data_IF_799124276016
#
_entry.id   IF_799124276016
#
_cell.length_a   1.000
_cell.length_b   1.000
_cell.length_c   1.000
_cell.angle_alpha   90.00
_cell.angle_beta   90.00
_cell.angle_gamma   90.00
#
_symmetry.space_group_name_H-M   'P 1'
#
loop_
_entity.id
_entity.type
_entity.pdbx_description
1 polymer ?
#
# COMPACT_ATOMS: atom_id res chain seq x y z
N UNK A 1 -22.47 10.86 -70.25
CA UNK A 1 -21.62 10.68 -70.29
C UNK A 1 -20.72 11.57 -69.17
N UNK A 2 -19.55 10.59 -68.50
CA UNK A 2 -18.84 11.17 -68.10
C UNK A 2 -18.73 12.25 -66.42
N UNK A 3 -18.12 11.38 -65.67
CA UNK A 3 -17.94 11.56 -64.00
C UNK A 3 -16.87 13.16 -63.88
N UNK A 4 -16.73 13.43 -62.85
CA UNK A 4 -15.85 13.49 -62.17
C UNK A 4 -16.11 13.77 -60.52
N UNK A 5 -14.82 12.95 -60.21
CA UNK A 5 -15.38 12.42 -58.53
C UNK A 5 -14.04 13.81 -57.93
N UNK A 6 -14.84 14.30 -56.94
CA UNK A 6 -13.86 15.21 -55.94
C UNK A 6 -14.20 14.82 -55.26
N UNK A 7 -12.83 14.66 -54.44
CA UNK A 7 -12.30 14.27 -53.06
C UNK A 7 -12.30 15.35 -52.35
N UNK A 8 -13.10 15.63 -51.44
CA UNK A 8 -12.77 15.66 -50.06
C UNK A 8 -11.39 15.64 -49.09
N UNK A 9 -10.55 16.36 -49.24
CA UNK A 9 -9.78 15.94 -48.02
C UNK A 9 -9.90 16.75 -47.22
N UNK A 10 -10.77 16.36 -45.99
CA UNK A 10 -10.42 17.30 -44.41
C UNK A 10 -9.07 16.99 -44.22
N UNK A 11 -8.77 18.40 -43.96
CA UNK A 11 -7.67 18.78 -43.68
C UNK A 11 -7.66 19.29 -42.28
N UNK A 12 -7.24 17.53 -41.42
CA UNK A 12 -7.01 18.18 -39.95
C UNK A 12 -6.31 18.64 -39.55
N UNK A 13 -6.64 20.08 -39.22
CA UNK A 13 -5.44 21.21 -38.46
C UNK A 13 -5.32 20.66 -37.38
N UNK A 14 -4.25 19.73 -37.34
CA UNK A 14 -3.61 19.57 -35.95
C UNK A 14 -3.06 20.85 -35.29
N UNK A 15 -3.73 21.73 -34.42
CA UNK A 15 -3.23 22.66 -33.91
C UNK A 15 -2.24 22.57 -33.31
N UNK A 16 -0.88 21.95 -33.54
CA UNK A 16 0.26 21.43 -32.59
C UNK A 16 0.25 23.24 -31.69
N UNK A 17 -0.20 23.60 -31.21
CA UNK A 17 -0.51 24.85 -29.58
C UNK A 17 1.12 24.54 -28.80
N UNK A 18 2.63 24.06 -29.39
CA UNK A 18 3.65 23.40 -28.42
C UNK A 18 4.51 24.97 -28.55
N UNK A 19 4.59 25.35 -26.98
CA UNK A 19 5.70 26.60 -26.60
C UNK A 19 5.33 27.68 -26.92
N UNK A 20 4.76 28.28 -26.50
CA UNK A 20 5.07 29.75 -25.99
C UNK A 20 3.85 30.03 -24.16
N UNK A 21 3.99 28.73 -23.58
CA UNK A 21 3.93 28.99 -21.98
C UNK A 21 4.72 30.44 -21.22
N UNK A 22 4.12 31.14 -21.24
CA UNK A 22 5.15 32.03 -20.11
C UNK A 22 5.79 31.58 -19.36
N UNK A 23 7.28 32.17 -18.99
CA UNK A 23 8.57 31.63 -17.83
C UNK A 23 7.69 31.51 -16.83
N UNK A 24 6.21 32.20 -16.55
CA UNK A 24 5.82 32.81 -15.00
C UNK A 24 4.33 31.49 -14.76
N UNK A 25 3.81 30.93 -15.99
CA UNK A 25 2.77 30.01 -16.72
C UNK A 25 2.62 29.20 -15.85
N UNK A 26 2.42 29.05 -14.33
CA UNK A 26 2.23 27.98 -13.58
C UNK A 26 1.07 27.33 -13.47
N UNK A 27 -0.50 28.22 -14.11
CA UNK A 27 -1.40 27.45 -14.44
C UNK A 27 -0.93 27.00 -15.48
N UNK A 28 -0.72 27.20 -16.65
CA UNK A 28 -0.46 26.73 -17.76
C UNK A 28 0.39 25.08 -17.63
N UNK A 29 1.28 25.27 -16.83
CA UNK A 29 2.09 23.94 -16.72
C UNK A 29 1.30 23.56 -15.73
N UNK A 30 0.36 23.24 -14.95
CA UNK A 30 -0.14 22.63 -14.09
C UNK A 30 -1.17 21.59 -14.87
N UNK A 31 -1.71 22.40 -15.57
CA UNK A 31 -2.66 21.78 -17.10
C UNK A 31 -1.89 21.06 -17.93
N UNK A 32 -0.82 20.91 -17.68
CA UNK A 32 0.34 20.04 -18.54
C UNK A 32 0.04 18.10 -18.46
N UNK A 33 -0.19 17.56 -19.44
CA UNK A 33 -0.26 15.89 -19.30
C UNK A 33 0.49 15.46 -18.33
N UNK A 34 0.20 15.02 -17.30
CA UNK A 34 1.08 14.27 -16.09
C UNK A 34 1.40 13.30 -17.05
N UNK A 35 2.00 12.83 -17.87
CA UNK A 35 2.55 11.43 -18.38
C UNK A 35 3.61 10.79 -18.15
N UNK A 36 4.25 11.24 -17.19
CA UNK A 36 5.43 10.43 -16.17
C UNK A 36 5.01 9.36 -15.69
N UNK A 37 5.89 9.01 -14.62
CA UNK A 37 5.62 8.00 -13.78
C UNK A 37 5.34 8.54 -12.42
N UNK A 38 4.87 7.88 -11.57
CA UNK A 38 4.31 8.60 -10.18
C UNK A 38 5.29 9.73 -9.35
N UNK A 39 6.58 9.49 -9.53
CA UNK A 39 7.61 10.22 -9.06
C UNK A 39 7.75 11.63 -9.86
N UNK A 40 8.13 11.34 -11.08
CA UNK A 40 7.67 12.54 -11.80
C UNK A 40 6.34 13.37 -11.66
N UNK A 41 5.18 12.65 -11.23
CA UNK A 41 3.92 13.55 -10.95
C UNK A 41 3.99 13.82 -10.24
N UNK A 42 4.66 12.99 -9.10
CA UNK A 42 4.12 13.82 -7.82
C UNK A 42 5.29 15.21 -7.38
N UNK A 43 6.90 15.18 -8.31
CA UNK A 43 7.59 16.40 -8.65
C UNK A 43 6.47 17.66 -9.08
N UNK A 44 5.90 17.12 -10.47
CA UNK A 44 5.43 18.48 -11.13
C UNK A 44 4.36 19.45 -9.95
N UNK A 45 3.52 18.38 -9.27
CA UNK A 45 2.68 19.18 -8.05
C UNK A 45 3.24 19.91 -7.08
N UNK A 46 4.73 18.88 -6.48
CA UNK A 46 5.14 19.74 -5.59
C UNK A 46 6.14 21.19 -6.12
N UNK A 47 6.97 20.92 -7.01
CA UNK A 47 7.59 22.32 -7.81
C UNK A 47 6.29 23.44 -8.14
N UNK A 48 5.10 23.12 -8.49
CA UNK A 48 3.81 23.83 -8.79
C UNK A 48 3.52 24.87 -7.37
N UNK A 49 3.56 23.80 -6.05
CA UNK A 49 3.37 24.29 -5.10
C UNK A 49 4.62 25.50 -4.59
N UNK A 50 6.05 25.14 -4.71
CA UNK A 50 7.09 26.42 -4.75
C UNK A 50 6.57 27.26 -5.77
N UNK A 51 6.49 27.16 -7.01
CA UNK A 51 6.86 28.45 -7.31
C UNK A 51 5.49 29.25 -7.42
N UNK A 52 4.33 29.03 -6.25
CA UNK A 52 3.15 29.45 -6.11
C UNK A 52 4.00 30.10 -4.55
N UNK A 53 4.38 29.79 -4.35
CA UNK A 53 4.52 30.22 -2.86
C UNK A 53 5.87 31.52 -3.06
N UNK A 54 6.94 31.47 -3.89
CA UNK A 54 7.13 32.39 -4.51
C UNK A 54 6.59 33.62 -5.33
N UNK A 55 5.52 33.10 -6.09
CA UNK A 55 4.70 34.00 -6.81
C UNK A 55 3.97 35.17 -5.59
N UNK A 56 3.82 34.88 -4.54
CA UNK A 56 3.06 35.19 -3.33
C UNK A 56 3.85 36.16 -2.94
N UNK A 57 5.41 36.26 -2.60
CA UNK A 57 6.74 36.64 -2.28
C UNK A 57 6.61 38.06 -3.50
N UNK A 58 5.95 37.37 -4.66
CA UNK A 58 6.63 38.05 -5.74
C UNK A 58 8.27 38.25 -6.29
N UNK A 59 8.45 37.52 -5.91
CA UNK A 59 10.08 36.44 -6.62
C UNK A 59 9.85 36.18 -8.43
N UNK A 60 10.14 36.66 -9.36
CA UNK A 60 9.38 36.59 -10.29
C UNK A 60 10.62 35.59 -10.71
N UNK A 61 11.92 35.44 -10.21
CA UNK A 61 13.28 34.64 -11.01
C UNK A 61 13.01 33.40 -10.10
N UNK A 62 12.33 32.94 -8.60
CA UNK A 62 12.20 31.56 -8.38
C UNK A 62 11.06 31.22 -8.78
N UNK A 63 9.96 32.47 -8.91
CA UNK A 63 8.75 31.51 -10.00
C UNK A 63 8.97 31.00 -11.54
N UNK A 64 10.51 31.03 -12.06
CA UNK A 64 10.39 30.76 -13.33
C UNK A 64 11.27 29.68 -12.82
N UNK A 65 12.07 29.40 -11.76
CA UNK A 65 12.50 28.59 -11.78
C UNK A 65 11.76 27.40 -11.55
N UNK A 66 11.19 27.25 -10.32
CA UNK A 66 10.56 26.03 -9.85
C UNK A 66 9.37 25.84 -11.13
N UNK A 67 8.72 26.70 -11.78
CA UNK A 67 7.84 26.36 -12.97
C UNK A 67 8.21 25.82 -13.93
N UNK A 68 9.77 25.84 -14.20
CA UNK A 68 10.77 25.01 -15.41
C UNK A 68 11.03 23.33 -14.93
N UNK A 69 11.34 23.57 -13.70
CA UNK A 69 11.54 22.41 -12.95
C UNK A 69 10.15 21.27 -13.08
N UNK A 70 8.49 22.26 -12.69
CA UNK A 70 7.55 21.49 -13.10
C UNK A 70 7.33 20.92 -14.16
N UNK A 71 7.68 21.77 -14.75
CA UNK A 71 7.10 21.72 -16.51
C UNK A 71 8.33 20.22 -17.55
N UNK A 72 9.47 20.47 -16.53
CA UNK A 72 10.44 19.18 -17.31
C UNK A 72 9.56 17.91 -16.47
N UNK A 73 9.24 17.75 -15.23
CA UNK A 73 8.37 16.93 -14.62
C UNK A 73 7.37 16.63 -15.14
N UNK A 74 6.29 17.66 -15.53
CA UNK A 74 5.05 17.35 -16.55
C UNK A 74 5.60 16.31 -17.77
N UNK A 75 6.47 16.68 -18.20
CA UNK A 75 7.47 16.04 -19.98
C UNK A 75 8.04 14.60 -19.57
N UNK A 76 7.55 14.11 -18.18
CA UNK A 76 7.95 12.83 -17.63
C UNK A 76 9.58 12.56 -17.75
N UNK A 77 10.51 13.67 -17.35
CA UNK A 77 12.23 14.05 -16.68
C UNK A 77 11.70 14.58 -15.57
N UNK A 78 12.66 13.39 -14.78
CA UNK A 78 12.91 13.80 -12.93
C UNK A 78 13.83 14.75 -13.47
N UNK A 79 13.64 16.46 -13.03
CA UNK A 79 14.66 17.21 -13.19
C UNK A 79 15.90 16.92 -11.65
N UNK A 80 17.16 17.17 -11.76
CA UNK A 80 17.67 16.67 -10.61
C UNK A 80 17.94 17.98 -9.30
N UNK A 81 18.20 17.13 -8.36
CA UNK A 81 18.19 18.00 -6.86
C UNK A 81 19.15 19.67 -7.42
N UNK A 82 18.54 20.09 -7.25
CA UNK A 82 19.93 21.39 -7.43
C UNK A 82 20.82 21.33 -6.32
N UNK A 83 22.01 21.83 -7.38
CA UNK A 83 23.37 21.67 -6.65
C UNK A 83 23.46 23.23 -6.21
N UNK A 84 23.93 22.91 -4.51
CA UNK A 84 24.53 24.00 -3.50
C UNK A 84 25.40 25.22 -4.58
N UNK A 85 26.21 25.11 -5.12
CA UNK A 85 27.12 25.76 -5.66
C UNK A 85 26.00 26.85 -6.76
N UNK A 86 24.98 26.24 -7.44
CA UNK A 86 23.63 27.16 -8.32
C UNK A 86 23.30 27.93 -7.19
N UNK A 87 23.39 28.64 -6.11
CA UNK A 87 22.75 29.46 -5.15
C UNK A 87 23.93 29.76 -4.85
N UNK A 88 25.65 29.82 -4.91
CA UNK A 88 26.42 30.42 -4.12
C UNK A 88 26.68 29.93 -2.55
N UNK A 89 25.91 28.21 -2.52
CA UNK A 89 26.32 28.01 -0.70
C UNK A 89 27.46 26.94 -0.90
N UNK A 90 27.92 27.08 -2.21
CA UNK A 90 29.24 25.66 -1.74
C UNK A 90 30.17 25.82 -0.73
N UNK A 91 30.19 27.18 0.22
CA UNK A 91 30.78 27.19 1.49
C UNK A 91 30.37 26.31 2.92
N UNK A 92 28.95 25.86 2.77
CA UNK A 92 27.96 25.56 3.59
C UNK A 92 27.89 23.84 3.75
N UNK A 93 28.63 23.34 5.09
CA UNK A 93 28.57 22.00 4.91
C UNK A 93 27.60 21.37 5.21
N UNK A 94 26.74 22.10 6.00
CA UNK A 94 25.34 21.13 5.97
C UNK A 94 24.36 21.36 4.61
N UNK A 95 24.61 22.72 3.53
CA UNK A 95 23.85 22.40 2.51
C UNK A 95 24.49 21.13 1.48
N UNK A 96 25.76 20.86 1.90
CA UNK A 96 26.58 19.85 0.97
C UNK A 96 26.07 18.83 1.64
N UNK A 97 26.01 18.60 2.57
CA UNK A 97 25.57 17.24 3.19
C UNK A 97 23.97 17.02 3.23
N UNK A 98 23.50 17.97 3.39
CA UNK A 98 21.90 17.36 2.98
C UNK A 98 21.43 16.82 0.99
N UNK A 99 22.36 17.85 0.45
CA UNK A 99 22.33 17.59 -0.74
C UNK A 99 22.65 16.30 -0.72
N UNK A 100 24.05 15.82 -0.53
CA UNK A 100 24.51 14.22 -0.90
C UNK A 100 23.85 13.44 -0.11
N UNK A 101 23.23 13.82 1.01
CA UNK A 101 21.94 12.94 1.23
C UNK A 101 20.61 12.49 0.08
N UNK A 102 20.21 13.62 -0.49
CA UNK A 102 19.23 13.28 -1.02
C UNK A 102 19.74 13.04 -2.12
N UNK A 103 20.87 13.06 -2.81
CA UNK A 103 20.82 12.01 -3.90
C UNK A 103 21.22 10.65 -3.42
N UNK A 104 21.90 10.42 -2.64
CA UNK A 104 22.01 9.10 -1.78
C UNK A 104 20.14 8.39 -1.65
N UNK A 105 19.68 9.23 -1.16
CA UNK A 105 18.59 8.74 -1.27
C UNK A 105 17.15 8.55 -2.60
N UNK A 106 17.62 8.99 -3.42
CA UNK A 106 17.02 9.24 -4.34
C UNK A 106 17.78 8.21 -5.46
N UNK A 107 18.84 7.39 -5.26
CA UNK A 107 19.63 6.87 -6.23
C UNK A 107 19.36 5.70 -5.11
N UNK A 108 18.62 5.12 -4.13
CA UNK A 108 18.18 3.79 -3.68
C UNK A 108 17.12 3.07 -4.45
N UNK A 109 17.15 1.96 -4.64
CA UNK A 109 16.87 1.07 -5.96
C UNK A 109 14.76 0.96 -5.21
N UNK A 110 13.88 1.51 -5.72
CA UNK A 110 12.65 1.20 -5.65
C UNK A 110 12.32 2.57 -5.23
N UNK A 111 13.07 3.31 -4.47
CA UNK A 111 13.15 4.88 -3.64
C UNK A 111 11.61 5.47 -4.00
N UNK A 112 12.00 5.81 -5.89
CA UNK A 112 11.31 6.66 -5.95
C UNK A 112 10.06 6.21 -6.65
N UNK A 113 9.73 4.73 -7.02
CA UNK A 113 8.53 3.70 -7.14
C UNK A 113 7.57 3.67 -6.03
N UNK A 114 8.33 2.91 -4.50
CA UNK A 114 7.75 2.72 -3.34
C UNK A 114 7.56 3.71 -2.85
N UNK A 115 8.13 4.94 -2.53
CA UNK A 115 7.82 6.07 -1.93
C UNK A 115 7.39 7.36 -2.53
N UNK A 116 7.09 7.72 -4.11
CA UNK A 116 7.17 8.88 -4.77
C UNK A 116 6.72 9.82 -4.79
N UNK A 117 5.86 10.23 -3.55
CA UNK A 117 5.15 11.56 -2.94
C UNK A 117 6.47 12.05 -1.93
N UNK A 118 7.21 10.91 -1.49
CA UNK A 118 7.73 11.76 0.01
C UNK A 118 9.26 12.24 -0.87
N UNK A 119 9.35 11.13 -2.06
CA UNK A 119 11.01 11.82 -2.46
C UNK A 119 10.83 13.14 -3.68
N UNK A 120 9.77 13.31 -3.75
CA UNK A 120 9.15 14.56 -4.45
C UNK A 120 9.89 15.78 -3.74
N UNK A 121 8.51 15.40 -2.64
CA UNK A 121 8.86 16.50 -1.34
C UNK A 121 10.06 16.88 -0.36
N UNK A 122 11.13 15.80 -0.21
CA UNK A 122 11.97 16.11 0.00
C UNK A 122 12.76 16.74 -1.19
N UNK A 123 13.02 16.10 -1.88
CA UNK A 123 13.44 17.50 -3.10
C UNK A 123 13.14 18.60 -3.47
N UNK A 124 12.12 18.72 -3.62
CA UNK A 124 11.15 20.28 -3.63
C UNK A 124 11.87 21.25 -2.37
N UNK A 125 11.85 20.18 -1.20
CA UNK A 125 11.98 21.11 0.27
C UNK A 125 13.61 21.38 0.19
N UNK A 126 14.32 20.73 -0.60
CA UNK A 126 15.60 20.70 -0.43
C UNK A 126 15.83 21.53 -1.53
N UNK A 127 15.25 22.09 -2.34
CA UNK A 127 15.22 23.26 -3.53
C UNK A 127 15.38 24.37 -3.03
N UNK A 128 13.83 24.37 -2.20
CA UNK A 128 13.31 25.64 -1.71
C UNK A 128 14.10 26.14 -0.18
N UNK A 129 14.99 24.68 0.43
CA UNK A 129 15.67 25.38 1.72
C UNK A 129 16.67 25.98 1.14
N UNK A 130 17.89 25.40 -0.41
CA UNK A 130 18.38 26.07 -1.01
C UNK A 130 18.56 28.10 -1.31
N UNK A 131 17.27 27.99 -1.94
CA UNK A 131 16.39 29.62 -1.99
C UNK A 131 16.41 30.19 -1.25
N UNK A 132 15.86 29.82 0.06
CA UNK A 132 15.64 30.71 1.23
C UNK A 132 17.11 31.06 1.57
N UNK A 133 17.87 30.16 1.90
CA UNK A 133 18.97 30.15 2.45
C UNK A 133 19.92 31.27 1.48
N UNK A 134 19.98 31.31 0.12
CA UNK A 134 20.41 32.75 -1.05
C UNK A 134 20.20 33.42 -0.39
N UNK A 135 18.79 33.87 -0.32
CA UNK A 135 18.10 35.08 -0.07
C UNK A 135 18.33 35.28 1.44
N UNK A 136 18.68 34.72 2.40
CA UNK A 136 18.69 34.60 3.62
C UNK A 136 18.50 35.87 4.91
N UNK A 137 17.09 36.33 3.94
CA UNK A 137 15.66 37.46 4.41
C UNK A 137 15.05 36.77 5.83
N UNK A 138 14.25 35.84 5.63
CA UNK A 138 13.23 35.45 6.18
C UNK A 138 13.79 33.91 7.39
N UNK A 139 14.48 34.35 8.48
CA UNK A 139 14.54 33.08 9.67
C UNK A 139 13.85 32.19 9.40
N UNK A 140 12.39 32.56 9.74
CA UNK A 140 11.40 31.63 9.40
C UNK A 140 11.16 30.79 8.78
N UNK A 141 11.24 31.53 7.39
CA UNK A 141 10.97 30.64 5.94
C UNK A 141 12.46 29.88 5.73
N UNK A 142 13.42 30.03 6.11
CA UNK A 142 14.71 29.21 6.23
C UNK A 142 14.55 27.73 7.13
N UNK A 143 13.78 28.38 8.03
CA UNK A 143 13.75 27.13 8.92
C UNK A 143 12.36 25.98 8.66
N UNK A 144 11.46 26.72 8.03
CA UNK A 144 10.43 25.86 8.11
C UNK A 144 10.54 25.21 6.70
N UNK A 145 11.43 25.67 5.46
CA UNK A 145 12.17 24.66 4.15
C UNK A 145 13.02 23.74 4.73
N UNK A 146 14.03 23.84 5.74
CA UNK A 146 14.91 23.18 6.61
C UNK A 146 13.95 21.99 7.04
N UNK A 147 13.33 22.29 7.67
CA UNK A 147 12.16 21.14 8.12
C UNK A 147 11.09 20.41 7.69
N UNK A 148 10.79 21.42 6.50
CA UNK A 148 10.26 20.46 5.39
C UNK A 148 11.11 19.21 4.89
N UNK A 149 11.91 19.42 4.47
CA UNK A 149 13.41 18.89 4.22
C UNK A 149 13.05 17.56 4.78
N UNK A 150 14.06 18.14 6.50
CA UNK A 150 14.07 17.24 7.26
C UNK A 150 13.36 16.21 7.70
N UNK A 151 11.85 16.12 7.79
CA UNK A 151 10.87 15.15 7.24
C UNK A 151 10.74 14.57 6.63
N UNK A 152 10.71 15.24 5.51
CA UNK A 152 10.29 14.83 4.47
C UNK A 152 11.00 13.50 3.58
N UNK A 153 12.81 13.84 3.73
CA UNK A 153 14.05 12.77 3.57
C UNK A 153 14.03 11.39 4.26
N UNK A 154 13.71 11.15 5.43
CA UNK A 154 13.59 9.88 5.92
C UNK A 154 12.59 9.34 5.67
N UNK A 155 11.78 9.59 4.95
CA UNK A 155 10.11 8.90 4.29
C UNK A 155 10.96 8.65 2.45
N UNK A 156 11.52 9.17 2.03
CA UNK A 156 12.31 8.96 0.98
C UNK A 156 13.50 7.51 0.70
N UNK A 157 12.98 6.47 1.10
CA UNK A 157 13.26 5.13 1.24
C UNK A 157 13.00 4.08 0.73
N UNK A 158 12.83 3.33 0.38
CA UNK A 158 11.88 1.70 0.02
C UNK A 158 11.85 1.65 1.32
N UNK A 159 10.06 1.49 1.75
CA UNK A 159 9.85 1.05 2.75
C UNK A 159 10.56 -0.60 2.82
N UNK A 160 10.85 -0.51 4.53
CA UNK A 160 11.52 -1.92 4.56
C UNK A 160 10.00 -3.15 4.11
N UNK A 161 10.47 -3.76 3.57
CA UNK A 161 9.40 -5.06 2.65
C UNK A 161 9.63 -5.93 3.83
N UNK A 162 9.12 -5.73 5.08
CA UNK A 162 9.05 -6.80 6.11
C UNK A 162 8.34 -8.19 5.31
N UNK A 163 9.36 -9.01 4.90
CA UNK A 163 8.20 -10.15 4.43
C UNK A 163 6.78 -10.60 5.32
N UNK A 164 5.93 -10.86 4.58
CA UNK A 164 4.64 -11.24 5.44
C UNK A 164 4.87 -12.48 5.47
N UNK A 165 4.63 -12.57 6.94
CA UNK A 165 4.92 -14.03 8.05
C UNK A 165 4.91 -14.87 6.59
N UNK A 166 5.31 -16.10 6.41
CA UNK A 166 4.93 -17.07 5.38
C UNK A 166 3.57 -18.08 6.37
N UNK A 167 3.06 -17.81 4.98
CA UNK A 167 1.51 -18.58 5.54
C UNK A 167 1.97 -20.37 6.09
N UNK A 168 0.55 -20.53 7.46
CA UNK A 168 1.35 -21.68 8.25
C UNK A 168 0.96 -22.99 7.05
N UNK A 169 2.22 -23.74 7.01
CA UNK A 169 2.00 -24.97 6.37
C UNK A 169 1.35 -25.94 6.60
N UNK A 170 0.09 -26.06 6.14
CA UNK A 170 -0.70 -27.18 6.66
C UNK A 170 -0.64 -28.88 6.00
N UNK A 171 -0.18 -29.39 6.55
CA UNK A 171 0.27 -30.53 6.38
C UNK A 171 -0.82 -31.72 6.40
N UNK A 172 -1.66 -31.29 6.82
CA UNK A 172 -2.76 -32.24 7.38
C UNK A 172 -4.23 -31.72 7.58
N UNK A 173 -5.58 -31.99 7.04
CA UNK A 173 -6.51 -31.51 7.04
C UNK A 173 -7.50 -32.70 8.00
N UNK A 174 -8.61 -32.53 8.66
CA UNK A 174 -9.79 -33.48 9.03
C UNK A 174 -10.96 -32.49 9.09
N UNK A 175 -12.19 -32.82 9.47
CA UNK A 175 -13.23 -32.16 9.39
C UNK A 175 -14.65 -33.23 10.16
N UNK A 176 -14.58 -32.54 11.22
CA UNK A 176 -16.02 -32.64 12.24
C UNK A 176 -17.47 -32.49 12.02
N UNK A 177 -18.15 -33.00 11.71
CA UNK A 177 -20.12 -32.64 11.28
C UNK A 177 -20.59 -32.39 12.52
N UNK A 178 -21.48 -31.62 12.30
CA UNK A 178 -22.41 -31.54 13.68
C UNK A 178 -23.85 -31.15 12.93
N UNK A 179 -24.96 -31.88 14.08
CA UNK A 179 -26.48 -31.50 13.44
C UNK A 179 -26.59 -29.99 14.07
N UNK A 180 -27.91 -29.97 13.11
CA UNK A 180 -28.81 -28.28 13.31
C UNK A 180 -28.48 -27.65 14.78
N UNK A 181 -28.14 -26.62 15.26
CA UNK A 181 -28.59 -26.07 16.64
C UNK A 181 -27.57 -26.77 17.40
N UNK A 182 -26.53 -27.95 17.70
CA UNK A 182 -25.84 -28.98 18.24
C UNK A 182 -24.54 -28.59 18.02
N UNK A 183 -23.62 -28.66 19.18
CA UNK A 183 -22.52 -28.83 19.55
C UNK A 183 -21.62 -29.93 20.06
N UNK A 184 -22.44 -31.17 20.39
CA UNK A 184 -22.30 -32.68 20.94
C UNK A 184 -21.44 -33.59 19.82
N UNK A 185 -20.38 -34.19 20.20
CA UNK A 185 -19.41 -34.89 19.51
C UNK A 185 -20.79 -36.12 19.08
N UNK A 186 -20.94 -36.11 17.70
CA UNK A 186 -21.67 -37.80 17.32
C UNK A 186 -20.58 -38.71 17.21
N UNK A 187 -21.19 -39.54 17.22
CA UNK A 187 -20.19 -41.34 17.12
C UNK A 187 -19.23 -41.52 15.62
N UNK A 188 -20.28 -40.33 14.75
CA UNK A 188 -19.44 -40.28 13.54
C UNK A 188 -18.16 -39.47 13.61
N UNK A 189 -18.26 -38.22 14.10
CA UNK A 189 -17.53 -37.60 14.81
C UNK A 189 -16.27 -37.93 15.74
N UNK A 190 -16.58 -38.86 16.53
CA UNK A 190 -15.77 -39.05 17.34
C UNK A 190 -14.96 -40.16 17.20
N UNK A 191 -15.34 -40.78 15.75
CA UNK A 191 -13.92 -42.00 14.44
C UNK A 191 -13.24 -41.12 14.33
N UNK A 192 -13.54 -39.78 13.78
CA UNK A 192 -12.26 -38.81 13.07
C UNK A 192 -11.59 -38.34 14.29
N UNK A 193 -12.01 -38.15 15.07
CA UNK A 193 -11.04 -37.56 16.40
C UNK A 193 -10.08 -38.71 16.86
N UNK A 194 -10.65 -39.93 17.07
CA UNK A 194 -9.35 -41.18 16.85
C UNK A 194 -8.47 -40.79 15.95
N UNK A 195 -8.79 -40.73 14.55
CA UNK A 195 -7.91 -40.60 13.56
C UNK A 195 -6.74 -39.19 13.66
N UNK A 196 -7.51 -38.16 14.27
CA UNK A 196 -6.66 -37.25 14.70
C UNK A 196 -5.69 -37.32 15.93
N UNK A 197 -6.10 -37.82 16.55
CA UNK A 197 -5.09 -37.94 17.60
C UNK A 197 -3.81 -39.09 17.02
N UNK A 198 -4.23 -39.98 16.19
CA UNK A 198 -3.35 -40.93 15.29
C UNK A 198 -2.44 -40.21 14.55
N UNK A 199 -2.64 -39.29 13.83
CA UNK A 199 -2.12 -38.99 13.16
C UNK A 199 -1.05 -37.73 13.50
N UNK A 200 -1.82 -36.88 15.17
CA UNK A 200 -0.79 -35.75 15.89
C UNK A 200 -0.07 -36.87 16.35
N UNK A 201 0.14 -37.74 17.27
CA UNK A 201 1.12 -38.51 17.18
C UNK A 201 2.59 -39.07 16.18
N UNK A 202 1.70 -39.18 14.90
CA UNK A 202 2.83 -39.83 13.84
C UNK A 202 3.45 -38.57 13.27
N UNK A 203 2.63 -37.11 13.18
CA UNK A 203 3.41 -36.19 12.21
C UNK A 203 3.88 -35.45 12.68
N UNK A 204 3.82 -35.21 14.39
CA UNK A 204 4.26 -34.55 15.15
C UNK A 204 3.87 -32.85 15.09
N UNK A 205 2.82 -32.46 14.61
CA UNK A 205 2.60 -30.98 14.50
C UNK A 205 3.01 -30.18 15.21
N UNK A 206 3.56 -29.11 14.67
CA UNK A 206 3.96 -27.51 15.62
C UNK A 206 2.83 -27.02 16.51
N UNK A 207 1.94 -27.13 15.32
CA UNK A 207 0.33 -26.10 15.69
C UNK A 207 -0.78 -26.90 15.60
N UNK A 208 -1.91 -27.56 15.90
CA UNK A 208 -3.02 -27.72 15.88
C UNK A 208 -4.41 -26.83 15.78
N UNK A 209 -4.73 -26.33 14.61
CA UNK A 209 -5.81 -25.45 14.18
C UNK A 209 -7.19 -25.68 14.33
N UNK A 210 -8.04 -25.27 15.26
CA UNK A 210 -9.63 -25.65 15.02
C UNK A 210 -10.45 -24.16 14.44
N UNK A 211 -10.64 -24.30 13.39
CA UNK A 211 -11.54 -23.68 12.85
C UNK A 211 -13.01 -24.22 13.14
N UNK A 212 -13.90 -23.10 13.99
CA UNK A 212 -15.41 -23.65 13.75
C UNK A 212 -16.46 -22.79 12.86
N UNK A 213 -17.51 -23.51 12.62
CA UNK A 213 -18.45 -23.02 11.35
C UNK A 213 -19.70 -23.52 11.98
N UNK A 214 -20.86 -22.82 11.12
CA UNK A 214 -22.14 -22.98 11.16
C UNK A 214 -22.60 -22.78 9.91
N UNK A 215 -23.94 -23.07 9.42
CA UNK A 215 -24.70 -22.81 8.58
C UNK A 215 -25.61 -21.72 8.76
N UNK A 216 -25.79 -20.88 7.75
CA UNK A 216 -26.48 -19.73 7.59
C UNK A 216 -28.28 -19.60 8.36
N UNK A 217 -28.43 -20.95 9.16
CA UNK A 217 -29.45 -20.65 10.24
C UNK A 217 -29.82 -20.08 11.08
N UNK A 218 -30.76 -19.31 11.10
CA UNK A 218 -30.84 -18.13 12.23
C UNK A 218 -30.14 -16.88 12.42
N UNK A 219 -29.51 -16.31 13.29
CA UNK A 219 -28.53 -15.09 13.55
C UNK A 219 -27.46 -15.52 13.57
N UNK A 220 -26.41 -14.41 12.52
CA UNK A 220 -24.97 -14.28 12.66
C UNK A 220 -24.46 -14.03 14.17
N UNK A 221 -24.65 -13.91 15.22
CA UNK A 221 -24.38 -13.64 16.83
C UNK A 221 -24.72 -15.05 17.11
N UNK A 222 -25.97 -16.01 17.31
CA UNK A 222 -26.19 -16.97 17.72
C UNK A 222 -25.46 -18.15 16.93
N UNK A 223 -25.22 -18.09 15.82
CA UNK A 223 -24.05 -18.94 14.72
C UNK A 223 -23.07 -19.35 15.33
N UNK A 224 -22.35 -17.13 15.29
CA UNK A 224 -20.81 -17.39 16.33
C UNK A 224 -20.72 -17.89 17.79
N UNK A 225 -21.58 -17.89 17.92
CA UNK A 225 -21.65 -18.13 19.66
C UNK A 225 -21.88 -19.62 19.44
N UNK A 226 -22.61 -20.23 18.81
CA UNK A 226 -22.74 -22.06 18.53
C UNK A 226 -21.04 -22.35 17.72
N UNK A 227 -20.16 -21.64 16.94
CA UNK A 227 -19.39 -21.90 16.38
C UNK A 227 -18.27 -22.15 17.32
N UNK A 228 -17.83 -21.03 18.43
CA UNK A 228 -17.15 -20.79 19.06
C UNK A 228 -17.78 -22.67 20.57
N UNK A 229 -18.72 -22.96 20.62
CA UNK A 229 -18.94 -24.33 21.46
C UNK A 229 -19.17 -25.35 20.66
N UNK A 230 -18.86 -25.31 19.54
CA UNK A 230 -18.41 -26.42 18.59
C UNK A 230 -16.60 -26.37 18.66
N UNK A 231 -15.62 -25.97 18.49
CA UNK A 231 -14.32 -25.79 18.48
C UNK A 231 -13.95 -25.85 20.16
N UNK A 232 -14.74 -25.53 21.30
CA UNK A 232 -14.33 -25.73 22.06
C UNK A 232 -15.33 -27.09 22.56
N UNK A 233 -15.49 -27.98 22.45
CA UNK A 233 -16.24 -29.39 22.62
C UNK A 233 -15.32 -29.96 21.73
N UNK A 234 -14.43 -29.79 20.51
CA UNK A 234 -13.53 -30.48 19.78
C UNK A 234 -12.05 -30.51 20.55
N UNK A 235 -12.03 -29.35 21.40
CA UNK A 235 -10.76 -29.04 22.08
C UNK A 235 -10.68 -29.89 23.13
N UNK A 236 -11.58 -29.62 24.05
CA UNK A 236 -11.90 -30.78 24.97
C UNK A 236 -11.84 -32.18 25.13
N UNK A 237 -12.48 -32.71 23.79
CA UNK A 237 -12.63 -34.14 23.56
C UNK A 237 -10.84 -34.41 22.87
N UNK A 238 -10.61 -33.75 22.16
CA UNK A 238 -9.08 -33.57 21.77
C UNK A 238 -7.86 -34.08 22.83
N UNK A 239 -8.21 -32.71 23.90
CA UNK A 239 -7.46 -33.08 25.49
C UNK A 239 -7.24 -33.84 26.03
N UNK A 240 -8.63 -34.71 25.87
CA UNK A 240 -8.80 -35.99 26.85
C UNK A 240 -8.31 -37.28 26.02
N UNK A 241 -8.25 -36.84 24.76
CA UNK A 241 -7.63 -38.28 24.47
C UNK A 241 -6.05 -37.94 24.00
N UNK A 242 -5.64 -37.11 25.22
CA UNK A 242 -3.70 -36.93 24.81
C UNK A 242 -3.16 -35.94 24.17
N UNK A 243 -4.13 -34.97 23.43
CA UNK A 243 -3.47 -34.05 22.40
C UNK A 243 -3.30 -32.73 23.37
N UNK A 244 -2.16 -32.46 23.18
CA UNK A 244 -1.89 -30.96 23.95
C UNK A 244 -2.11 -29.75 23.88
N UNK A 245 -2.96 -29.43 25.00
CA UNK A 245 -3.67 -28.27 24.94
C UNK A 245 -2.81 -26.84 24.17
N UNK A 246 -1.28 -26.91 24.49
CA UNK A 246 -0.69 -25.95 24.04
C UNK A 246 -0.71 -26.08 22.52
N UNK A 247 -0.90 -27.08 21.76
CA UNK A 247 -0.86 -27.27 20.72
C UNK A 247 -2.10 -26.69 19.43
N UNK A 248 -3.30 -26.11 20.75
CA UNK A 248 -4.21 -26.18 20.36
C UNK A 248 -4.66 -24.75 20.18
N UNK A 249 -4.54 -24.47 18.73
CA UNK A 249 -5.22 -23.10 18.32
C UNK A 249 -6.61 -23.04 17.77
N UNK A 250 -7.33 -22.01 18.55
CA UNK A 250 -8.89 -21.69 17.88
C UNK A 250 -9.30 -20.57 17.37
N UNK A 251 -10.20 -20.92 15.97
CA UNK A 251 -10.70 -19.79 15.12
C UNK A 251 -12.13 -19.90 15.09
N UNK A 252 -13.27 -19.18 15.57
CA UNK A 252 -14.48 -19.23 15.03
C UNK A 252 -15.29 -18.58 14.25
N UNK A 253 -15.33 -18.88 13.44
CA UNK A 253 -16.31 -18.01 12.25
C UNK A 253 -17.69 -17.97 11.92
N UNK A 254 -19.03 -18.62 13.15
CA UNK A 254 -19.87 -18.60 12.42
C UNK A 254 -20.61 -19.02 11.08
N UNK A 255 -21.21 -18.20 10.57
CA UNK A 255 -21.64 -18.42 9.11
C UNK A 255 -20.88 -17.89 8.49
N UNK A 256 -19.74 -17.14 8.20
CA UNK A 256 -19.01 -16.02 7.47
C UNK A 256 -17.89 -16.68 6.75
N UNK A 257 -17.56 -18.37 7.28
CA UNK A 257 -16.94 -18.88 5.83
C UNK A 257 -17.33 -20.31 5.87
N UNK A 258 -18.62 -20.10 4.99
CA UNK A 258 -19.18 -21.49 4.42
C UNK A 258 -18.38 -22.15 3.45
N UNK A 259 -18.51 -23.44 3.73
CA UNK A 259 -17.39 -24.32 2.53
C UNK A 259 -18.69 -24.70 1.49
N UNK A 260 -20.04 -24.65 1.63
CA UNK A 260 -21.18 -24.41 0.58
C UNK A 260 -21.77 -22.95 0.52
N UNK A 261 -21.48 -22.17 -0.29
CA UNK A 261 -22.41 -20.79 -0.33
C UNK A 261 -23.79 -21.19 -0.17
N UNK A 262 -24.45 -20.54 0.85
CA UNK A 262 -25.97 -20.74 0.81
C UNK A 262 -26.42 -18.53 1.47
N UNK A 263 -28.02 -18.69 0.64
CA UNK A 263 -28.32 -17.76 1.49
C UNK A 263 -28.81 -17.82 3.03
N UNK A 264 -29.10 -16.79 3.16
CA UNK A 264 -29.67 -16.47 4.52
C UNK A 264 -30.53 -17.59 5.15
N UNK A 265 -30.75 -18.17 5.98
CA UNK A 265 -31.58 -19.02 6.99
C UNK A 265 -32.08 -20.21 6.25
N UNK A 266 -30.73 -20.82 5.48
CA UNK A 266 -30.69 -22.27 4.51
C UNK A 266 -30.03 -22.84 5.19
N UNK A 267 -30.18 -24.59 5.79
CA UNK A 267 -29.68 -25.25 6.22
C UNK A 267 -28.78 -26.04 5.22
N UNK A 268 -27.58 -26.20 5.90
CA UNK A 268 -26.29 -27.18 5.10
C UNK A 268 -25.36 -27.74 6.07
N UNK A 269 -25.64 -29.02 5.65
CA UNK A 269 -24.72 -29.97 6.54
C UNK A 269 -23.51 -29.66 6.52
N UNK A 270 -22.91 -29.40 5.66
CA UNK A 270 -21.34 -29.39 5.22
C UNK A 270 -21.09 -28.02 5.81
N UNK A 271 -21.53 -27.38 6.19
CA UNK A 271 -21.46 -25.54 6.67
C UNK A 271 -21.09 -26.21 8.20
N UNK A 272 -22.09 -26.80 8.58
CA UNK A 272 -21.73 -27.55 10.02
C UNK A 272 -20.64 -27.97 10.69
N UNK A 273 -19.61 -27.27 11.01
CA UNK A 273 -18.31 -28.14 10.98
C UNK A 273 -16.91 -27.64 11.88
N UNK A 274 -16.30 -28.64 12.29
CA UNK A 274 -15.05 -27.94 12.92
C UNK A 274 -14.09 -27.89 12.08
N UNK A 275 -13.05 -27.74 11.45
CA UNK A 275 -11.86 -28.01 10.60
C UNK A 275 -11.01 -28.01 11.75
N UNK A 276 -9.84 -29.42 11.28
CA UNK A 276 -8.69 -29.66 12.09
C UNK A 276 -7.90 -29.47 11.11
N UNK A 277 -6.51 -28.78 11.59
CA UNK A 277 -5.75 -28.75 10.35
C UNK A 277 -4.69 -28.62 11.45
N UNK A 278 -3.67 -29.56 10.62
CA UNK A 278 -2.06 -29.77 11.17
C UNK A 278 -1.04 -28.41 10.75
N UNK A 279 -0.36 -27.80 11.48
CA UNK A 279 0.88 -26.53 10.82
C UNK A 279 2.17 -27.85 10.99
N UNK A 280 3.28 -26.99 10.11
CA UNK A 280 4.42 -27.97 10.31
C UNK A 280 5.54 -26.93 9.97
#
# INVERSE_FOLDING_TARGET
>A
MKKFMTRAIAGAALLSLGACASHWDIDGVAALPNSGDAFTKALQTRYLERARFEKGESDWYDVDFFTNKARQSASGIAPAPQHPTDRGLAGRADVKASHDKLVAALAVTGATKDAPDACALAQTWHDHWLEQLEEGFQADDIAEAKNGYDKAIPLCVPKPVVAAPASPKIIKQFVVYFDLGKSAITAAAKKILVDVVKDEAALKPTSVYLAGHTDTVGNAKANEALSIKRTETVAKELAKMGVATKVLDMKSHGEAKLAVPTKDNVAEGKNRRVEIMFEK
#
